data_IF_144296353442
#
_entry.id   IF_144296353442
#
_cell.length_a   1.000
_cell.length_b   1.000
_cell.length_c   1.000
_cell.angle_alpha   90.00
_cell.angle_beta   90.00
_cell.angle_gamma   90.00
#
_symmetry.space_group_name_H-M   'P 1'
#
loop_
_entity.id
_entity.type
_entity.pdbx_description
1 polymer ?
#
# COMPACT_ATOMS: atom_id res chain seq x y z
N UNK A 1 -3.54 55.45 -57.93
CA UNK A 1 -3.34 54.11 -57.17
C UNK A 1 -3.08 54.50 -55.63
N UNK A 2 -4.32 54.24 -55.15
CA UNK A 2 -4.30 53.83 -53.39
C UNK A 2 -3.49 52.85 -53.26
N UNK A 3 -2.68 53.80 -52.30
CA UNK A 3 -1.61 52.54 -51.56
C UNK A 3 -2.31 52.25 -50.35
N UNK A 4 -2.14 50.90 -49.88
CA UNK A 4 -2.99 50.57 -48.66
C UNK A 4 -2.12 51.18 -47.72
N UNK A 5 -3.36 51.63 -46.51
CA UNK A 5 -3.00 52.47 -45.87
C UNK A 5 -2.24 51.26 -44.70
N UNK A 6 -1.61 51.59 -43.49
CA UNK A 6 -0.58 51.32 -42.24
C UNK A 6 -1.44 50.75 -41.66
N UNK A 7 -2.88 51.37 -41.53
CA UNK A 7 -3.94 50.84 -40.78
C UNK A 7 -4.38 49.25 -40.76
N UNK A 8 -4.28 48.83 -41.86
CA UNK A 8 -4.95 47.26 -42.02
C UNK A 8 -3.52 46.40 -41.91
N UNK A 9 -2.30 46.97 -42.13
CA UNK A 9 -1.45 46.32 -41.33
C UNK A 9 -1.13 45.97 -39.33
N UNK A 10 -1.48 46.89 -39.27
CA UNK A 10 -1.55 47.15 -37.70
C UNK A 10 -2.48 46.18 -37.02
N UNK A 11 -4.11 45.83 -37.87
CA UNK A 11 -4.92 45.09 -37.35
C UNK A 11 -5.02 43.56 -37.45
N UNK A 12 -3.97 43.46 -38.79
CA UNK A 12 -3.90 42.00 -38.82
C UNK A 12 -2.83 41.48 -37.99
N UNK A 13 -1.69 42.17 -37.61
CA UNK A 13 -0.82 42.06 -36.80
C UNK A 13 -1.45 41.52 -35.20
N UNK A 14 -2.08 42.84 -34.72
CA UNK A 14 -2.36 42.37 -33.74
C UNK A 14 -3.62 41.65 -33.35
N UNK A 15 -4.53 41.32 -34.22
CA UNK A 15 -5.26 40.08 -34.39
C UNK A 15 -4.63 38.77 -34.39
N UNK A 16 -3.69 38.52 -35.10
CA UNK A 16 -2.45 37.68 -35.13
C UNK A 16 -1.81 36.91 -33.33
N UNK A 17 -1.56 38.53 -32.95
CA UNK A 17 -1.04 38.43 -31.64
C UNK A 17 -1.85 37.84 -30.51
N UNK A 18 -3.25 38.32 -30.99
CA UNK A 18 -4.45 37.93 -29.41
C UNK A 18 -4.61 36.13 -30.00
N UNK A 19 -4.93 35.57 -31.07
CA UNK A 19 -5.19 34.48 -31.42
C UNK A 19 -3.72 33.06 -30.94
N UNK A 20 -2.98 34.15 -31.17
CA UNK A 20 -1.52 33.07 -30.78
C UNK A 20 -1.17 33.42 -29.00
N UNK A 21 -1.76 34.59 -28.34
CA UNK A 21 -1.95 34.04 -26.93
C UNK A 21 -2.93 33.22 -26.84
N UNK A 22 -4.32 33.29 -27.54
CA UNK A 22 -5.35 31.99 -26.92
C UNK A 22 -4.66 30.91 -27.28
N UNK A 23 -4.30 30.44 -28.29
CA UNK A 23 -3.71 29.06 -28.40
C UNK A 23 -2.53 28.80 -27.30
N UNK A 24 -1.96 29.37 -26.85
CA UNK A 24 -0.65 29.56 -25.79
C UNK A 24 -1.64 28.83 -24.45
N UNK A 25 -2.47 30.15 -24.71
CA UNK A 25 -3.19 30.01 -22.97
C UNK A 25 -4.45 28.35 -23.01
N UNK A 26 -4.66 27.71 -24.40
CA UNK A 26 -5.35 26.85 -24.71
C UNK A 26 -4.18 25.89 -24.39
N UNK A 27 -3.16 25.54 -24.91
CA UNK A 27 -1.95 25.01 -24.59
C UNK A 27 -1.57 24.39 -23.18
N UNK A 28 -1.73 25.77 -22.01
CA UNK A 28 -1.46 25.86 -20.44
C UNK A 28 -2.71 25.02 -19.84
N UNK A 29 -3.37 24.84 -20.24
CA UNK A 29 -4.81 24.38 -19.98
C UNK A 29 -4.87 22.78 -20.07
N UNK A 30 -4.21 22.30 -21.36
CA UNK A 30 -4.39 21.16 -21.57
C UNK A 30 -3.33 20.07 -21.19
N UNK A 31 -2.24 20.60 -19.72
CA UNK A 31 -1.47 19.86 -19.09
C UNK A 31 -1.62 19.89 -17.54
N UNK A 32 -3.02 19.79 -17.23
CA UNK A 32 -3.45 19.71 -16.00
C UNK A 32 -3.20 18.14 -15.77
N UNK A 33 -1.97 17.32 -15.88
CA UNK A 33 -1.92 16.11 -15.85
C UNK A 33 -3.13 15.88 -14.38
N UNK A 34 -4.16 14.87 -14.16
CA UNK A 34 -4.52 14.59 -12.87
C UNK A 34 -3.58 14.22 -12.27
N UNK A 35 -3.09 14.18 -10.86
CA UNK A 35 -2.03 13.29 -10.35
C UNK A 35 -3.19 12.72 -9.57
N UNK A 36 -3.45 11.19 -10.08
CA UNK A 36 -3.68 10.34 -9.54
C UNK A 36 -3.06 10.16 -7.88
N UNK A 37 -3.72 10.45 -6.75
CA UNK A 37 -3.42 10.25 -5.27
C UNK A 37 -3.33 8.38 -5.70
N UNK A 38 -1.67 7.85 -5.86
CA UNK A 38 -1.36 6.86 -5.75
C UNK A 38 -1.21 6.66 -3.94
N UNK A 39 -1.51 6.05 -3.04
CA UNK A 39 -1.85 5.96 -2.02
C UNK A 39 -0.24 5.32 -2.04
N UNK A 40 0.42 5.62 -0.75
CA UNK A 40 1.93 5.55 -0.56
C UNK A 40 2.40 4.20 -0.16
N UNK A 41 3.17 3.59 -0.55
CA UNK A 41 4.14 2.51 -0.54
C UNK A 41 5.01 2.45 0.78
N UNK A 42 4.57 1.44 1.75
CA UNK A 42 5.24 1.11 2.84
C UNK A 42 6.11 -0.11 3.18
N UNK A 43 7.11 0.19 3.13
CA UNK A 43 8.29 -0.70 3.28
C UNK A 43 8.52 -1.53 4.57
N UNK A 44 8.02 -2.85 4.41
CA UNK A 44 7.94 -3.79 5.58
C UNK A 44 9.25 -4.85 5.98
N UNK A 45 9.70 -4.93 7.27
CA UNK A 45 10.77 -6.07 7.42
C UNK A 45 10.62 -6.84 8.51
N UNK A 46 11.07 -7.97 8.77
CA UNK A 46 11.10 -8.57 10.02
C UNK A 46 11.54 -8.04 11.23
N UNK A 47 12.97 -7.29 11.18
CA UNK A 47 13.41 -6.35 11.72
C UNK A 47 13.72 -5.08 11.75
N UNK A 48 12.66 -4.29 10.71
CA UNK A 48 11.96 -2.71 10.79
C UNK A 48 12.23 -2.25 12.14
N UNK A 49 12.08 -1.04 11.94
CA UNK A 49 11.79 -0.39 13.27
C UNK A 49 10.46 0.29 13.15
N UNK A 50 10.39 0.40 14.58
CA UNK A 50 8.76 0.80 15.40
C UNK A 50 8.42 2.29 15.02
N UNK A 51 9.35 3.38 14.64
CA UNK A 51 9.18 4.45 14.01
C UNK A 51 9.65 4.95 12.93
N UNK A 52 9.03 5.98 12.25
CA UNK A 52 9.51 6.53 10.98
C UNK A 52 8.21 6.61 10.12
N UNK A 53 8.60 7.11 8.47
CA UNK A 53 7.96 6.92 7.60
C UNK A 53 7.73 5.83 6.86
N UNK A 54 8.56 4.73 6.93
CA UNK A 54 8.42 3.38 6.19
C UNK A 54 8.74 3.43 5.16
N UNK A 55 9.26 4.77 4.33
CA UNK A 55 8.97 5.33 2.92
C UNK A 55 10.31 4.58 2.18
N UNK A 56 11.20 3.43 2.70
CA UNK A 56 12.13 3.04 1.97
C UNK A 56 12.47 1.57 2.54
N UNK A 57 13.38 0.51 1.36
CA UNK A 57 13.76 -0.74 2.56
C UNK A 57 14.70 -0.14 3.48
N UNK A 58 15.59 0.85 3.38
CA UNK A 58 16.75 0.86 4.46
C UNK A 58 16.01 2.08 5.59
N UNK A 59 14.51 2.31 5.52
CA UNK A 59 13.64 3.29 6.42
C UNK A 59 12.11 1.62 6.90
N UNK A 60 12.65 0.62 6.53
CA UNK A 60 11.75 -0.04 6.78
C UNK A 60 11.16 -0.54 8.21
N UNK A 61 9.71 -0.85 8.07
CA UNK A 61 9.21 -0.77 9.64
C UNK A 61 8.70 -2.06 9.92
N UNK A 62 8.39 -2.34 11.13
CA UNK A 62 7.52 -3.74 11.39
C UNK A 62 6.01 -3.61 10.96
N UNK A 63 5.58 -4.84 10.33
CA UNK A 63 4.45 -4.59 9.55
C UNK A 63 3.42 -4.30 10.88
N UNK A 64 3.22 -4.57 12.36
CA UNK A 64 1.92 -4.23 12.52
C UNK A 64 2.56 -1.92 12.53
N UNK A 65 3.12 -1.90 12.75
CA UNK A 65 3.91 0.16 12.93
C UNK A 65 3.31 0.35 11.61
N UNK A 66 3.58 -0.58 10.22
CA UNK A 66 3.41 0.12 9.22
C UNK A 66 1.92 0.04 8.72
N UNK A 67 0.74 -0.91 9.37
CA UNK A 67 -0.41 -1.11 9.79
C UNK A 67 -1.13 -0.01 9.91
N UNK A 68 -0.74 0.24 11.02
CA UNK A 68 -1.19 1.35 12.19
C UNK A 68 -1.51 3.09 11.28
N UNK A 69 -0.38 2.91 10.20
CA UNK A 69 -0.14 4.26 9.51
C UNK A 69 -0.84 3.90 8.67
N UNK A 70 -0.85 3.19 7.69
CA UNK A 70 -1.56 2.36 6.15
C UNK A 70 -3.35 2.75 6.42
N UNK A 71 -3.87 3.91 5.24
CA UNK A 71 -5.10 3.89 5.07
C UNK A 71 -5.36 3.59 3.33
N UNK A 72 -6.63 3.48 3.64
CA UNK A 72 -7.13 2.73 2.04
C UNK A 72 -6.19 3.92 1.30
N UNK A 73 -6.16 3.11 -0.08
CA UNK A 73 -5.30 3.18 -1.07
C UNK A 73 -3.60 3.04 -0.74
N UNK A 74 -3.19 2.58 0.54
CA UNK A 74 -1.30 2.74 0.60
C UNK A 74 -1.77 1.20 0.50
N UNK A 75 -0.11 0.95 0.11
CA UNK A 75 0.63 -0.38 -0.14
C UNK A 75 1.52 -0.61 0.79
N UNK A 76 1.35 -2.03 1.01
CA UNK A 76 2.54 -2.60 2.47
C UNK A 76 2.84 -3.55 1.95
N UNK A 77 4.44 -3.74 1.46
CA UNK A 77 5.33 -4.15 1.05
C UNK A 77 6.39 -5.15 1.95
N UNK A 78 5.99 -6.18 2.15
CA UNK A 78 6.77 -7.11 2.86
C UNK A 78 7.93 -7.86 2.34
N UNK A 79 8.87 -7.49 2.65
CA UNK A 79 10.45 -8.14 2.67
C UNK A 79 10.17 -9.80 3.10
N UNK A 80 11.20 -10.68 2.31
CA UNK A 80 10.67 -11.61 2.79
C UNK A 80 11.18 -12.19 4.46
N UNK A 81 10.53 -12.80 4.94
CA UNK A 81 11.32 -13.49 6.62
C UNK A 81 9.82 -13.74 6.80
N UNK A 82 9.82 -13.97 8.39
CA UNK A 82 8.46 -14.24 9.04
C UNK A 82 8.01 -13.35 9.80
N UNK A 83 7.18 -13.00 10.17
CA UNK A 83 6.03 -11.69 10.95
C UNK A 83 5.26 -12.32 11.59
N UNK A 84 5.28 -11.97 13.05
CA UNK A 84 4.09 -12.18 14.11
C UNK A 84 3.50 -11.28 14.40
N UNK A 85 2.23 -11.42 14.58
CA UNK A 85 1.38 -10.11 15.26
C UNK A 85 1.96 -9.69 16.22
N UNK A 86 1.72 -8.74 16.44
CA UNK A 86 2.72 -7.80 17.78
C UNK A 86 1.24 -6.91 18.95
N UNK A 87 0.15 -6.90 17.93
CA UNK A 87 -1.01 -6.18 18.32
C UNK A 87 -1.93 -6.93 19.11
N UNK A 88 -2.62 -6.87 20.11
CA UNK A 88 -3.48 -7.85 21.12
C UNK A 88 -2.92 -8.12 22.23
N UNK A 89 -3.36 -9.08 22.84
CA UNK A 89 -3.03 -9.79 24.26
C UNK A 89 -3.30 -11.23 23.60
N UNK A 90 -2.17 -11.76 24.25
CA UNK A 90 -2.13 -13.25 23.70
C UNK A 90 -2.17 -14.11 22.68
N UNK A 91 -2.73 -14.80 22.80
CA UNK A 91 -3.34 -15.96 21.72
C UNK A 91 -4.52 -14.93 20.60
N UNK A 92 -5.23 -14.03 21.55
CA UNK A 92 -6.52 -13.40 20.71
C UNK A 92 -5.22 -11.76 19.81
N UNK A 93 -4.08 -11.81 19.90
CA UNK A 93 -3.31 -11.18 18.89
C UNK A 93 -3.07 -11.73 16.99
N UNK A 94 -3.62 -10.71 16.30
CA UNK A 94 -3.80 -10.70 15.03
C UNK A 94 -3.35 -9.77 13.80
N UNK A 95 -2.99 -10.43 12.82
CA UNK A 95 -3.10 -9.12 11.29
C UNK A 95 -4.32 -8.73 11.44
N UNK A 96 -5.07 -7.71 11.85
CA UNK A 96 -6.34 -7.12 11.33
C UNK A 96 -6.03 -6.22 9.82
N UNK A 97 -6.60 -6.65 8.98
CA UNK A 97 -6.96 -6.41 7.35
C UNK A 97 -7.41 -4.80 8.01
N UNK A 98 -7.11 -3.43 7.10
CA UNK A 98 -7.44 -2.57 7.32
C UNK A 98 -8.20 -2.29 5.57
N UNK A 99 -9.49 -1.76 5.73
CA UNK A 99 -10.49 -1.35 4.22
C UNK A 99 -9.58 -0.74 3.11
N UNK A 100 -9.54 -0.95 2.32
CA UNK A 100 -8.40 -1.03 1.08
C UNK A 100 -7.12 -0.54 1.06
N UNK A 101 -6.63 -1.33 1.99
CA UNK A 101 -4.98 -1.22 2.46
C UNK A 101 -4.76 -2.83 1.06
N UNK A 102 -3.57 -2.55 0.42
CA UNK A 102 -3.15 -4.04 -0.36
C UNK A 102 -1.90 -4.03 0.66
N UNK A 103 -1.65 -5.57 0.92
CA UNK A 103 -0.52 -6.07 1.38
C UNK A 103 0.19 -6.96 0.76
N UNK A 104 1.31 -6.89 0.00
CA UNK A 104 2.14 -7.59 -0.99
C UNK A 104 3.31 -8.25 -0.35
N UNK A 105 3.38 -9.53 -0.19
CA UNK A 105 4.97 -10.43 0.00
C UNK A 105 5.87 -10.57 -1.13
N UNK A 106 6.72 -11.22 -0.96
CA UNK A 106 7.43 -11.59 -2.23
C UNK A 106 8.73 -10.80 -2.42
N UNK A 107 8.66 -9.77 -1.47
CA UNK A 107 10.12 -8.79 -2.00
C UNK A 107 11.37 -9.37 -1.23
N UNK A 108 12.85 -9.18 -1.81
CA UNK A 108 14.05 -9.16 -1.35
C UNK A 108 14.36 -8.00 -0.63
N UNK A 109 14.18 -7.01 -0.62
CA UNK A 109 13.91 -5.51 -0.41
C UNK A 109 15.07 -4.43 -1.27
N UNK A 110 15.53 -4.11 -2.24
CA UNK A 110 16.00 -3.40 -3.08
C UNK A 110 14.47 -3.48 -4.10
N UNK A 111 13.90 -3.62 -4.34
CA UNK A 111 12.75 -3.72 -5.57
C UNK A 111 12.27 -2.21 -5.07
N UNK A 112 11.95 -1.44 -6.87
CA UNK A 112 11.29 -0.12 -6.60
C UNK A 112 10.04 0.23 -7.61
N UNK A 113 9.46 -1.36 -7.80
CA UNK A 113 8.47 -1.66 -8.06
C UNK A 113 7.88 -2.91 -8.01
N UNK A 114 6.25 -3.00 -7.84
CA UNK A 114 5.30 -4.01 -7.49
C UNK A 114 5.89 -5.40 -8.12
N UNK A 115 6.30 -5.16 -9.93
CA UNK A 115 6.54 -6.41 -10.68
C UNK A 115 7.96 -6.44 -10.48
N UNK A 116 8.67 -6.52 -9.47
CA UNK A 116 9.91 -6.73 -9.36
C UNK A 116 9.91 -8.33 -8.27
N UNK A 117 8.71 -8.12 -7.56
CA UNK A 117 8.44 -9.39 -6.14
C UNK A 117 8.66 -10.72 -6.99
N UNK A 118 9.30 -11.37 -6.67
CA UNK A 118 9.45 -12.91 -6.60
C UNK A 118 8.91 -13.80 -5.45
N UNK A 119 7.30 -13.91 -5.01
CA UNK A 119 6.94 -14.98 -4.09
C UNK A 119 6.98 -16.08 -3.92
N UNK A 120 7.79 -16.47 -4.98
CA UNK A 120 8.31 -18.37 -4.84
C UNK A 120 9.72 -18.05 -3.91
N UNK A 121 10.01 -17.70 -4.55
CA UNK A 121 12.04 -17.32 -3.65
C UNK A 121 11.77 -16.41 -2.29
N UNK A 122 11.55 -15.25 -2.46
CA UNK A 122 11.43 -14.52 -1.47
C UNK A 122 10.10 -14.49 -0.47
N UNK A 123 10.30 -15.42 0.03
CA UNK A 123 8.53 -15.74 1.18
C UNK A 123 8.74 -14.95 1.82
N UNK A 124 7.40 -14.36 2.14
CA UNK A 124 6.87 -14.17 3.52
C UNK A 124 5.98 -14.81 3.81
N UNK A 125 6.20 -14.81 5.53
CA UNK A 125 5.18 -15.54 6.14
C UNK A 125 4.38 -14.63 6.93
N UNK A 126 3.04 -14.69 7.17
CA UNK A 126 2.64 -14.26 8.51
C UNK A 126 2.40 -15.25 9.26
N UNK A 127 2.49 -15.56 10.62
CA UNK A 127 2.81 -16.85 11.39
C UNK A 127 2.09 -16.55 12.54
N UNK A 128 1.32 -17.62 13.38
CA UNK A 128 0.72 -16.85 14.72
C UNK A 128 1.63 -17.69 15.58
N UNK A 129 2.70 -18.20 15.68
CA UNK A 129 3.56 -18.93 16.44
C UNK A 129 4.27 -17.46 16.98
N UNK A 130 3.52 -17.38 18.33
CA UNK A 130 4.08 -16.48 19.37
C UNK A 130 4.63 -16.53 20.57
N UNK A 131 5.26 -15.96 21.07
CA UNK A 131 5.90 -16.62 22.51
C UNK A 131 6.98 -17.77 21.99
N UNK A 132 7.25 -19.05 22.51
CA UNK A 132 7.94 -20.07 22.68
C UNK A 132 7.90 -20.77 21.41
N UNK A 133 8.95 -20.48 20.39
CA UNK A 133 8.98 -21.11 18.65
C UNK A 133 8.51 -21.95 18.98
N UNK A 134 7.24 -23.05 18.15
CA UNK A 134 6.31 -24.22 17.98
C UNK A 134 5.93 -24.88 18.99
N UNK A 135 5.44 -24.08 19.79
CA UNK A 135 4.37 -24.61 20.81
C UNK A 135 3.31 -23.66 20.50
N UNK A 136 2.34 -25.02 20.66
CA UNK A 136 1.52 -24.47 19.72
C UNK A 136 -0.01 -23.63 20.47
N UNK A 137 0.47 -24.19 22.01
CA UNK A 137 -0.70 -23.26 23.32
C UNK A 137 -0.11 -21.99 23.35
N UNK A 138 0.76 -21.14 22.67
CA UNK A 138 0.56 -20.12 22.64
C UNK A 138 0.14 -19.16 21.62
N UNK A 139 0.40 -19.92 20.47
CA UNK A 139 -0.76 -19.67 19.02
C UNK A 139 -1.36 -18.78 18.98
N UNK A 140 -1.48 -17.77 18.47
CA UNK A 140 -2.62 -17.00 18.10
C UNK A 140 -4.14 -17.79 17.63
N UNK A 141 -5.30 -17.53 17.87
CA UNK A 141 -6.21 -18.15 17.48
C UNK A 141 -6.02 -18.16 15.49
N UNK A 142 -6.27 -16.75 15.50
CA UNK A 142 -6.22 -16.61 14.00
C UNK A 142 -4.97 -15.68 13.59
N UNK A 143 -4.40 -15.72 12.50
CA UNK A 143 -3.43 -15.09 11.92
C UNK A 143 -3.72 -13.84 11.40
N UNK A 144 -4.48 -14.00 10.73
CA UNK A 144 -5.16 -12.68 9.99
C UNK A 144 -6.92 -12.71 10.24
N UNK A 145 -7.07 -11.62 10.25
CA UNK A 145 -8.33 -10.77 10.84
C UNK A 145 -8.82 -10.10 9.60
N UNK A 146 -10.17 -10.20 9.07
CA UNK A 146 -10.96 -9.37 7.87
C UNK A 146 -11.99 -9.05 8.41
N UNK A 147 -12.57 -7.79 8.19
CA UNK A 147 -13.99 -7.64 8.94
C UNK A 147 -14.21 -6.43 8.27
N UNK A 148 -15.53 -6.71 7.61
CA UNK A 148 -15.97 -5.11 6.90
C UNK A 148 -14.98 -4.84 5.52
N UNK A 149 -14.23 -5.29 5.24
CA UNK A 149 -13.31 -5.00 4.34
C UNK A 149 -13.99 -5.10 2.64
N UNK A 150 -13.61 -4.20 1.63
CA UNK A 150 -14.15 -3.85 0.09
C UNK A 150 -12.63 -4.41 -0.11
N UNK A 151 -13.38 -4.74 -1.84
CA UNK A 151 -12.66 -5.24 -3.00
C UNK A 151 -11.28 -4.70 -2.83
N UNK A 152 -10.95 -3.65 -2.76
CA UNK A 152 -9.45 -3.14 -2.53
C UNK A 152 -8.79 -3.12 -2.09
N UNK A 153 -9.57 -3.79 -0.55
CA UNK A 153 -8.32 -4.58 0.27
C UNK A 153 -7.58 -5.65 -0.36
N UNK A 154 -6.20 -5.85 -0.49
CA UNK A 154 -5.64 -6.97 -0.84
C UNK A 154 -4.19 -7.85 -0.11
N UNK A 155 -4.79 -8.99 -0.05
CA UNK A 155 -3.43 -10.36 0.61
C UNK A 155 -3.16 -10.74 -0.47
N UNK A 156 -1.56 -10.50 -1.21
CA UNK A 156 -1.19 -11.12 -1.85
C UNK A 156 0.45 -11.78 -2.13
N UNK A 157 0.75 -12.79 -2.33
CA UNK A 157 2.02 -13.04 -2.35
C UNK A 157 2.72 -13.17 -0.95
N UNK A 158 2.19 -13.56 0.16
CA UNK A 158 1.97 -14.39 1.37
C UNK A 158 1.89 -15.34 1.73
N UNK A 159 2.77 -16.70 2.92
CA UNK A 159 2.37 -17.65 3.39
C UNK A 159 1.72 -17.04 4.87
N UNK A 160 0.60 -17.68 4.97
CA UNK A 160 0.19 -18.10 6.42
C UNK A 160 -0.20 -19.02 7.20
N UNK A 161 0.39 -18.96 8.32
CA UNK A 161 0.72 -20.58 9.37
C UNK A 161 0.79 -20.44 10.45
N UNK A 162 0.52 -21.51 11.30
CA UNK A 162 0.40 -21.49 12.53
C UNK A 162 -0.18 -20.53 13.53
N UNK A 163 -1.84 -20.29 13.17
CA UNK A 163 -2.95 -20.05 13.92
C UNK A 163 -3.36 -22.01 14.32
N UNK A 164 -4.27 -21.58 15.35
CA UNK A 164 -4.56 -21.84 16.48
C UNK A 164 -5.72 -22.89 16.22
N UNK A 165 -6.68 -22.04 15.61
CA UNK A 165 -7.81 -22.25 14.77
C UNK A 165 -9.08 -22.69 16.27
N UNK A 166 -8.62 -22.47 17.51
CA UNK A 166 -9.93 -22.49 18.22
C UNK A 166 -10.24 -21.33 19.44
N UNK A 167 -10.13 -20.50 19.06
CA UNK A 167 -10.70 -18.93 19.12
C UNK A 167 -12.57 -18.32 19.42
N UNK A 168 -12.36 -17.45 20.15
CA UNK A 168 -13.41 -16.66 19.34
C UNK A 168 -13.19 -15.72 18.21
N UNK A 169 -13.96 -16.03 17.25
CA UNK A 169 -14.23 -14.87 15.96
C UNK A 169 -14.79 -13.37 16.51
N UNK A 170 -14.67 -12.46 15.46
CA UNK A 170 -15.20 -11.30 15.81
C UNK A 170 -16.47 -11.18 16.29
N UNK A 171 -16.70 -10.54 17.40
CA UNK A 171 -17.92 -10.28 17.72
C UNK A 171 -18.00 -11.81 18.74
N UNK A 172 -17.13 -12.59 19.04
CA UNK A 172 -17.74 -13.57 19.81
C UNK A 172 -18.10 -14.26 19.19
N UNK A 173 -18.37 -14.34 17.93
CA UNK A 173 -18.89 -15.73 17.21
C UNK A 173 -17.79 -16.92 17.28
N UNK A 174 -18.46 -18.04 17.10
CA UNK A 174 -17.33 -19.24 16.46
C UNK A 174 -16.55 -19.16 15.17
N UNK A 175 -15.44 -18.96 15.55
CA UNK A 175 -14.49 -18.80 13.97
C UNK A 175 -13.82 -20.49 14.02
N UNK A 176 -14.22 -21.24 13.44
CA UNK A 176 -13.19 -22.41 13.11
C UNK A 176 -12.17 -21.95 12.07
N UNK A 177 -11.04 -21.91 12.16
CA UNK A 177 -9.79 -21.76 11.45
C UNK A 177 -8.40 -20.55 11.92
N UNK A 178 -7.39 -21.89 11.63
CA UNK A 178 -6.48 -20.40 12.22
C UNK A 178 -5.69 -19.41 11.34
N UNK A 179 -6.00 -19.60 9.52
CA UNK A 179 -5.43 -19.12 9.06
C UNK A 179 -5.95 -16.97 8.86
N UNK A 180 -7.71 -17.10 8.22
CA UNK A 180 -8.05 -15.95 8.00
C UNK A 180 -9.36 -16.33 9.04
#
# INVERSE_FOLDING_TARGET
MRTPSTAQHAAKSFAALLVTCLLLAVLLFMTQATAQSVGTVRFVSPSGQTTGSCGSWESACKLAYAMNLAVAGDQVWLKAGTYTPTVGIGTAASFTLTDGVAIYGGFFGNETALAQRNSTTNVSTLSGDIGETGVMSDNVWHVVVASNVGPTTILDGVTIRDGGGTGPGLFGAPANGGGI
#
